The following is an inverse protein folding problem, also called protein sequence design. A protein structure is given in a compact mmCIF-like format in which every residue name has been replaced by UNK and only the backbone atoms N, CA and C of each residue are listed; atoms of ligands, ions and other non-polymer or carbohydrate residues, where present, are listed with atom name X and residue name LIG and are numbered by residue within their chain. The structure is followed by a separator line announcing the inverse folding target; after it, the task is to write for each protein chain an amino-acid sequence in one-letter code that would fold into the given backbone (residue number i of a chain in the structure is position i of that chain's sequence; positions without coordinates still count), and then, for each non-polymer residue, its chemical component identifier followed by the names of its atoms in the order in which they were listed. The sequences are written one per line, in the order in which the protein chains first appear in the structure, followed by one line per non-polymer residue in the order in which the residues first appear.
data_IF_644914504876
#
_entry.id   IF_644914504876
#
_cell.length_a   1.000
_cell.length_b   1.000
_cell.length_c   1.000
_cell.angle_alpha   90.00
_cell.angle_beta   90.00
_cell.angle_gamma   90.00
#
_symmetry.space_group_name_H-M   'P 1'
#
loop_
_entity.id
_entity.type
_entity.pdbx_description
1 polymer ?
#
# COMPACT_ATOMS: atom_id res chain seq x y z
N UNK A 1 -4.29 5.19 17.86
CA UNK A 1 -4.33 4.67 16.60
C UNK A 1 -5.38 3.94 16.35
N UNK A 2 -6.20 3.39 15.95
CA UNK A 2 -7.11 2.49 15.05
C UNK A 2 -6.37 1.63 14.52
N UNK A 3 -6.17 0.03 14.81
CA UNK A 3 -5.62 -0.60 14.21
C UNK A 3 -5.94 -0.69 12.61
N UNK A 4 -4.92 -0.84 11.63
CA UNK A 4 -5.01 -0.78 10.66
C UNK A 4 -5.66 -2.00 9.77
N UNK A 5 -6.65 -1.90 9.77
CA UNK A 5 -7.25 -3.08 8.79
C UNK A 5 -6.88 -3.51 8.09
N UNK A 6 -6.02 -2.95 6.82
CA UNK A 6 -5.07 -3.47 5.36
C UNK A 6 -4.55 -4.51 5.39
N UNK A 7 -4.03 -4.28 7.10
CA UNK A 7 -2.64 -5.60 7.34
C UNK A 7 -2.99 -6.62 8.45
N UNK A 8 -4.77 -6.50 8.53
CA UNK A 8 -4.83 -7.92 9.27
C UNK A 8 -5.11 -9.32 8.12
N UNK A 9 -4.31 -9.99 8.65
CA UNK A 9 -4.64 -11.07 7.86
C UNK A 9 -5.59 -11.72 8.30
N UNK A 10 -6.65 -11.97 7.52
CA UNK A 10 -8.10 -12.97 7.62
C UNK A 10 -7.62 -14.33 8.05
N UNK A 11 -8.77 -15.04 8.49
CA UNK A 11 -8.44 -16.93 8.70
C UNK A 11 -8.75 -17.36 7.38
N UNK A 12 -9.39 -16.73 6.04
CA UNK A 12 -9.07 -17.23 4.60
C UNK A 12 -7.93 -17.04 4.36
N UNK A 13 -6.85 -16.72 4.98
CA UNK A 13 -5.31 -16.58 4.17
C UNK A 13 -4.86 -17.83 4.87
N UNK A 14 -5.54 -18.62 6.06
CA UNK A 14 -4.57 -19.50 6.80
C UNK A 14 -5.28 -20.97 5.97
N UNK A 15 -6.83 -20.89 4.84
CA UNK A 15 -7.05 -21.98 4.14
C UNK A 15 -5.77 -22.83 3.37
N UNK A 16 -6.29 -24.00 3.19
CA UNK A 16 -5.57 -24.82 1.82
C UNK A 16 -5.17 -23.97 0.90
N UNK A 17 -4.31 -23.61 0.43
CA UNK A 17 -3.72 -22.60 -0.94
C UNK A 17 -4.03 -23.73 -2.25
N UNK A 18 -4.20 -25.26 -1.97
CA UNK A 18 -3.88 -26.14 -2.49
C UNK A 18 -5.86 -26.71 -3.61
N UNK A 19 -6.49 -25.87 -2.76
CA UNK A 19 -8.14 -25.53 -3.14
C UNK A 19 -8.54 -24.38 -3.51
N UNK A 20 -8.36 -23.86 -4.91
CA UNK A 20 -7.92 -23.35 -6.01
C UNK A 20 -9.83 -22.82 -6.04
N UNK A 21 -10.60 -23.85 -6.03
CA UNK A 21 -12.20 -23.40 -6.27
C UNK A 21 -13.35 -23.05 -4.56
N UNK A 22 -12.03 -23.08 -3.20
CA UNK A 22 -12.80 -22.63 -2.44
C UNK A 22 -13.32 -21.55 -2.46
N UNK A 23 -14.66 -20.96 -2.04
CA UNK A 23 -15.41 -19.54 -2.15
C UNK A 23 -14.52 -18.92 -1.04
N UNK A 24 -14.25 -19.62 0.07
CA UNK A 24 -14.18 -19.22 1.51
C UNK A 24 -12.80 -18.97 1.22
N UNK A 25 -11.09 -19.62 0.66
CA UNK A 25 -10.10 -20.21 0.59
C UNK A 25 -9.47 -19.27 0.59
N UNK A 26 -7.97 -19.10 0.04
CA UNK A 26 -6.86 -18.08 0.06
C UNK A 26 -6.78 -17.30 -1.53
N UNK A 27 -7.47 -17.48 -2.38
CA UNK A 27 -8.14 -16.78 -3.88
C UNK A 27 -9.39 -16.32 -2.90
N UNK A 28 -10.11 -16.40 -2.46
CA UNK A 28 -11.61 -15.91 -2.07
C UNK A 28 -11.40 -14.67 -2.52
N UNK A 29 -12.63 -13.71 -2.38
CA UNK A 29 -12.51 -12.13 -2.32
C UNK A 29 -13.04 -11.50 -1.00
N UNK A 30 -13.29 -12.82 -0.05
CA UNK A 30 -13.27 -12.65 0.86
C UNK A 30 -11.90 -12.61 1.70
N UNK A 31 -10.65 -12.48 0.94
CA UNK A 31 -9.36 -11.84 1.97
C UNK A 31 -8.73 -11.03 0.63
N UNK A 32 -8.70 -10.00 1.02
CA UNK A 32 -8.07 -8.48 -0.04
C UNK A 32 -7.23 -7.78 0.93
N UNK A 33 -6.68 -8.61 2.28
CA UNK A 33 -5.65 -7.67 2.36
C UNK A 33 -4.19 -7.81 1.94
N UNK A 34 -3.94 -6.02 2.57
CA UNK A 34 -2.46 -6.26 1.70
C UNK A 34 -1.35 -7.25 1.53
N UNK A 35 -1.18 -7.97 2.63
CA UNK A 35 0.14 -8.77 2.70
C UNK A 35 -0.58 -10.24 2.02
N UNK A 36 -1.78 -10.61 2.20
CA UNK A 36 -2.25 -11.80 1.23
C UNK A 36 -2.04 -11.27 -0.54
N UNK A 37 -2.45 -9.95 -0.92
CA UNK A 37 -2.79 -9.74 -2.43
C UNK A 37 -0.80 -9.97 -2.84
N UNK A 38 0.02 -9.37 -1.78
CA UNK A 38 1.07 -9.27 -2.04
C UNK A 38 1.72 -10.49 -1.73
N UNK A 39 1.15 -12.12 -0.82
CA UNK A 39 1.12 -13.28 -1.14
C UNK A 39 0.86 -13.80 -2.20
N UNK A 40 0.10 -13.41 -3.16
CA UNK A 40 -0.15 -13.65 -4.21
C UNK A 40 0.22 -12.88 -5.97
N UNK A 41 1.40 -12.27 -5.74
CA UNK A 41 2.16 -11.73 -6.28
C UNK A 41 1.32 -10.28 -7.05
N UNK A 42 0.71 -9.80 -6.15
CA UNK A 42 0.24 -8.09 -6.21
C UNK A 42 1.41 -7.00 -6.19
N UNK A 43 1.66 -6.28 -6.60
CA UNK A 43 2.64 -5.02 -6.40
C UNK A 43 2.01 -4.16 -5.91
N UNK A 44 2.18 -3.47 -4.72
CA UNK A 44 1.97 -2.32 -4.37
C UNK A 44 2.84 -0.83 -4.07
N UNK A 45 2.38 0.14 -5.41
CA UNK A 45 3.37 1.37 -5.42
C UNK A 45 2.79 2.67 -4.79
N UNK A 46 3.91 2.73 -3.89
CA UNK A 46 3.84 4.31 -3.07
C UNK A 46 4.21 5.75 -3.56
N UNK A 47 3.29 6.21 -4.13
CA UNK A 47 3.64 7.96 -4.12
C UNK A 47 4.53 8.73 -3.53
N UNK A 48 5.49 9.21 -3.69
CA UNK A 48 6.27 9.98 -3.00
C UNK A 48 5.19 11.32 -2.81
N UNK A 49 5.17 11.75 -3.86
CA UNK A 49 4.39 12.89 -4.10
C UNK A 49 3.23 12.97 -2.62
N UNK A 50 2.13 12.00 -3.03
CA UNK A 50 1.37 11.65 -1.84
C UNK A 50 1.75 11.94 -0.67
N UNK A 51 3.05 11.24 -0.03
CA UNK A 51 3.42 11.14 0.79
C UNK A 51 4.07 12.88 1.46
N UNK A 52 4.53 13.28 0.76
CA UNK A 52 4.83 15.05 1.06
C UNK A 52 3.65 15.58 0.91
N UNK A 53 2.40 15.30 -0.29
CA UNK A 53 1.04 16.20 -0.11
C UNK A 53 0.92 15.78 1.71
N UNK A 54 0.99 14.64 2.19
CA UNK A 54 0.74 14.36 3.33
C UNK A 54 0.97 15.05 4.33
N UNK A 55 2.67 14.34 4.56
CA UNK A 55 3.57 15.23 5.15
C UNK A 55 3.07 16.86 5.51
N UNK A 56 2.89 17.80 4.09
CA UNK A 56 2.66 18.87 4.75
C UNK A 56 1.30 19.25 4.71
N UNK A 57 0.26 18.19 5.07
CA UNK A 57 -1.42 18.21 5.50
C UNK A 57 -1.01 18.04 7.20
N UNK A 58 0.12 17.23 7.61
CA UNK A 58 -0.10 16.73 9.06
C UNK A 58 0.89 18.08 9.62
N UNK A 59 1.91 18.43 8.73
CA UNK A 59 2.36 19.76 9.05
C UNK A 59 1.62 21.10 9.66
N UNK A 60 0.87 21.61 8.21
CA UNK A 60 -0.36 22.35 8.97
C UNK A 60 -1.14 22.12 9.31
N UNK A 61 -1.55 21.00 10.14
CA UNK A 61 -2.74 20.75 11.19
C UNK A 61 -2.13 20.94 12.52
N UNK A 62 -1.05 20.42 12.90
CA UNK A 62 -0.47 20.35 13.83
C UNK A 62 -0.34 18.84 14.28
N UNK A 63 -0.37 18.04 13.29
CA UNK A 63 -0.70 16.54 13.94
C UNK A 63 0.50 16.22 13.41
N UNK A 64 1.95 16.61 14.13
CA UNK A 64 3.19 16.43 14.30
C UNK A 64 3.60 16.69 15.27
N UNK A 65 3.31 15.50 16.08
CA UNK A 65 4.10 16.02 18.07
C UNK A 65 5.46 16.44 18.25
N UNK A 66 6.36 15.85 17.40
CA UNK A 66 7.76 16.19 17.30
C UNK A 66 8.43 17.15 16.96
N UNK A 67 7.24 17.99 15.98
CA UNK A 67 7.42 19.40 15.79
C UNK A 67 8.72 19.18 14.43
N UNK A 68 8.32 18.07 13.71
CA UNK A 68 9.15 18.05 12.37
C UNK A 68 9.09 18.67 11.29
N UNK A 69 9.94 18.99 10.56
CA UNK A 69 10.31 19.97 9.52
C UNK A 69 9.27 19.16 8.57
N UNK A 70 8.51 19.34 7.04
CA UNK A 70 7.97 18.84 6.50
C UNK A 70 9.16 17.38 5.68
N UNK A 71 9.94 17.87 5.46
CA UNK A 71 10.81 16.74 4.39
C UNK A 71 11.36 15.58 5.77
N UNK A 72 11.19 15.88 7.43
CA UNK A 72 12.00 14.92 8.10
C UNK A 72 10.45 14.28 8.30
N UNK A 73 9.13 14.80 8.37
CA UNK A 73 7.54 14.24 8.23
C UNK A 73 7.75 12.90 7.05
N UNK A 74 7.92 13.28 6.05
CA UNK A 74 8.43 12.72 4.96
C UNK A 74 8.87 11.48 4.91
N UNK A 75 10.40 11.99 5.12
CA UNK A 75 10.80 10.58 5.26
C UNK A 75 10.56 9.39 6.46
N UNK A 76 10.08 10.34 7.80
CA UNK A 76 9.22 9.43 8.42
C UNK A 76 8.29 8.36 8.10
N UNK A 77 7.40 9.27 7.15
CA UNK A 77 6.52 8.45 6.41
C UNK A 77 6.53 7.47 5.82
N UNK A 78 7.74 7.61 4.89
CA UNK A 78 8.75 6.65 4.05
C UNK A 78 9.33 5.62 4.54
N UNK A 79 9.99 5.40 5.66
CA UNK A 79 10.12 4.60 6.46
C UNK A 79 9.08 4.04 7.17
N UNK A 80 7.61 3.94 6.85
CA UNK A 80 6.84 3.41 7.71
C UNK A 80 6.06 3.11 6.92
N UNK A 81 6.34 2.77 5.20
CA UNK A 81 5.61 2.07 3.84
C UNK A 81 5.39 0.65 4.77
N UNK A 82 4.08 0.11 4.29
CA UNK A 82 3.82 -1.73 4.43
C UNK A 82 4.47 -1.90 3.39
N UNK A 83 5.46 -2.85 4.42
CA UNK A 83 6.49 -4.03 3.97
C UNK A 83 6.68 -4.44 2.53
N UNK A 84 7.28 -4.76 1.43
CA UNK A 84 7.19 -4.61 0.26
C UNK A 84 6.69 -3.79 -0.79
N UNK A 85 6.21 -2.39 -0.60
CA UNK A 85 5.39 -1.59 -1.19
C UNK A 85 6.86 -0.77 -1.74
N UNK A 86 6.61 -0.50 -2.74
CA UNK A 86 7.68 0.09 -4.09
C UNK A 86 7.80 1.61 -4.09
N UNK A 87 8.49 1.89 -3.10
CA UNK A 87 8.68 3.75 -3.93
C UNK A 87 8.52 4.17 -5.13
N UNK A 88 7.13 4.92 -5.52
CA UNK A 88 7.80 5.42 -6.93
C UNK A 88 7.97 6.86 -6.78
N UNK A 89 8.53 8.08 -7.45
CA UNK A 89 8.75 8.99 -7.51
C UNK A 89 7.16 10.20 -7.92
N UNK A 90 6.04 9.21 -8.59
CA UNK A 90 5.08 9.95 -8.49
C UNK A 90 3.96 8.86 -9.61
N UNK A 91 3.09 8.31 -9.25
CA UNK A 91 2.03 7.84 -9.70
C UNK A 91 1.61 8.21 -11.41
N UNK A 92 1.60 9.94 -11.76
CA UNK A 92 1.57 10.27 -12.80
C UNK A 92 2.23 9.78 -13.88
N UNK A 93 3.43 9.78 -13.18
CA UNK A 93 4.76 9.28 -14.37
C UNK A 93 4.81 7.85 -14.40
N UNK A 94 4.66 7.47 -12.99
CA UNK A 94 4.35 6.03 -13.16
C UNK A 94 3.58 4.90 -14.06
N UNK A 95 2.53 5.65 -14.27
CA UNK A 95 1.26 5.04 -14.90
C UNK A 95 1.68 4.79 -16.29
N UNK A 96 2.08 5.44 -17.29
CA UNK A 96 2.35 5.80 -18.54
C UNK A 96 3.64 4.38 -18.96
N UNK A 97 4.62 4.67 -17.82
CA UNK A 97 5.82 4.01 -17.59
C UNK A 97 5.22 2.75 -18.02
N UNK A 98 4.49 2.39 -16.98
CA UNK A 98 4.10 0.80 -16.99
C UNK A 98 3.63 0.49 -18.01
N UNK A 99 2.38 1.35 -19.01
CA UNK A 99 1.74 1.53 -20.21
C UNK A 99 3.19 0.78 -21.45
N UNK A 100 3.88 1.72 -21.57
CA UNK A 100 4.85 1.44 -22.52
C UNK A 100 5.81 0.02 -22.18
N UNK A 101 5.39 -0.82 -21.01
CA UNK A 101 6.08 -1.84 -20.65
C UNK A 101 5.03 -3.16 -20.85
N UNK A 102 3.70 -2.52 -21.58
CA UNK A 102 2.67 -3.44 -21.89
C UNK A 102 1.37 -3.79 -20.36
N UNK A 103 1.64 -3.12 -19.58
CA UNK A 103 0.45 -3.27 -18.47
C UNK A 103 -0.26 -2.43 -18.61
N UNK A 104 -1.81 -2.91 -18.55
CA UNK A 104 -2.87 -2.30 -18.93
C UNK A 104 -3.33 -1.59 -17.38
N UNK A 105 -3.39 -0.58 -17.98
CA UNK A 105 -4.50 0.32 -17.34
C UNK A 105 -5.96 0.19 -16.82
N UNK A 106 -6.60 -0.57 -15.05
CA UNK A 106 -7.54 -0.65 -15.26
C UNK A 106 -8.35 0.44 -13.68
N UNK A 107 -9.28 0.97 -13.76
CA UNK A 107 -9.98 1.88 -12.51
C UNK A 107 -11.05 1.37 -12.10
#
# INVERSE_FOLDING_TARGET
FKDNSFLKVPAAAQADPTQYEDITGVFSPLDNSIPVLQARGVVFLACHNAIFELATRLHKTEINPDHRSIPQLAAELTNHLIDGAVLTPGVMGTIPELGARGFYYAK
#
